data_IF_898426992171
#
_entry.id   IF_898426992171
#
_cell.length_a   1.000
_cell.length_b   1.000
_cell.length_c   1.000
_cell.angle_alpha   90.00
_cell.angle_beta   90.00
_cell.angle_gamma   90.00
#
_symmetry.space_group_name_H-M   'P 1'
#
loop_
_entity.id
_entity.type
_entity.pdbx_description
1 polymer ?
#
# COMPACT_ATOMS: atom_id res chain seq x y z
N UNK A 1 -4.69 5.42 2.70
CA UNK A 1 -5.09 4.95 3.97
C UNK A 1 -4.60 2.95 3.82
N UNK A 2 -3.82 2.53 4.09
CA UNK A 2 -3.48 1.31 4.50
C UNK A 2 -4.99 0.31 5.44
N UNK A 3 -5.64 -0.20 4.79
CA UNK A 3 -5.99 -1.30 6.57
C UNK A 3 -5.71 -2.65 6.52
N UNK A 4 -6.16 -3.32 7.19
CA UNK A 4 -6.42 -4.75 7.22
C UNK A 4 -7.68 -5.33 7.01
N UNK A 5 -8.30 -5.63 6.10
CA UNK A 5 -9.39 -6.22 6.03
C UNK A 5 -9.48 -7.84 6.76
N UNK A 6 -10.42 -7.29 7.40
CA UNK A 6 -10.85 -8.83 8.85
C UNK A 6 -12.12 -9.74 7.93
N UNK A 7 -11.40 -10.97 7.77
CA UNK A 7 -12.35 -11.77 7.13
C UNK A 7 -12.18 -13.15 7.76
N UNK A 8 -13.04 -13.69 8.65
CA UNK A 8 -12.52 -15.53 8.72
C UNK A 8 -11.18 -15.91 9.65
N UNK A 9 -11.10 -14.81 10.35
CA UNK A 9 -9.39 -14.93 11.36
C UNK A 9 -8.54 -14.61 10.31
N UNK A 10 -8.88 -13.91 9.35
CA UNK A 10 -7.71 -13.64 8.14
C UNK A 10 -7.71 -12.08 7.82
N UNK A 11 -6.44 -11.78 7.79
CA UNK A 11 -6.22 -10.64 7.26
C UNK A 11 -5.73 -10.20 6.04
N UNK A 12 -6.04 -9.05 5.22
CA UNK A 12 -5.81 -8.94 3.86
C UNK A 12 -5.25 -7.56 3.78
N UNK A 13 -4.15 -7.17 3.33
CA UNK A 13 -3.53 -5.66 3.31
C UNK A 13 -4.63 -5.35 2.22
N UNK A 14 -4.89 -4.01 2.02
CA UNK A 14 -5.23 -3.06 1.27
C UNK A 14 -4.36 -2.19 1.34
N UNK A 15 -4.24 -1.18 0.06
CA UNK A 15 -3.65 0.12 -0.11
C UNK A 15 -4.82 1.06 -1.13
N UNK A 16 -5.29 2.14 -0.46
CA UNK A 16 -5.77 3.56 -0.87
C UNK A 16 -4.64 4.36 -1.17
N UNK A 17 -4.47 4.50 -2.19
CA UNK A 17 -3.41 6.11 -2.41
C UNK A 17 -3.81 7.21 -3.71
N UNK A 18 -3.54 8.26 -3.84
CA UNK A 18 -3.35 9.25 -4.76
C UNK A 18 -2.46 9.79 -5.17
N UNK A 19 -1.70 9.66 -6.26
CA UNK A 19 -0.92 10.00 -7.12
C UNK A 19 -1.10 11.61 -7.43
N UNK A 20 0.47 12.31 -6.76
CA UNK A 20 0.56 13.52 -7.41
C UNK A 20 1.85 13.95 -7.30
N UNK A 21 2.21 14.94 -8.36
CA UNK A 21 3.46 15.83 -8.88
C UNK A 21 3.26 16.98 -7.71
N UNK A 22 4.50 16.90 -7.81
CA UNK A 22 5.13 18.55 -7.28
C UNK A 22 5.04 19.06 -8.39
N UNK A 23 4.45 20.34 -8.90
CA UNK A 23 4.41 21.08 -10.03
C UNK A 23 5.37 22.82 -9.49
N UNK A 24 6.20 23.17 -9.70
CA UNK A 24 6.79 24.32 -9.42
C UNK A 24 6.27 25.47 -9.41
N UNK A 25 4.97 25.50 -10.32
CA UNK A 25 4.06 26.58 -10.52
C UNK A 25 2.62 26.60 -9.62
N UNK A 26 1.90 24.95 -9.59
CA UNK A 26 1.20 24.70 -8.80
C UNK A 26 0.83 24.11 -7.65
N UNK A 27 2.05 23.75 -7.37
CA UNK A 27 1.86 22.70 -6.02
C UNK A 27 1.77 21.29 -6.30
N UNK A 28 1.27 20.47 -5.31
CA UNK A 28 1.10 19.50 -5.09
C UNK A 28 -0.51 18.94 -6.30
N UNK A 29 -0.55 19.31 -7.60
CA UNK A 29 -1.36 18.46 -8.87
C UNK A 29 -1.05 17.25 -8.61
N UNK A 30 -2.61 16.96 -8.44
CA UNK A 30 -2.89 15.43 -9.16
C UNK A 30 -2.37 15.20 -10.32
N UNK A 31 -2.26 13.71 -11.01
CA UNK A 31 -1.73 13.35 -11.81
C UNK A 31 -1.74 11.62 -12.25
N UNK A 32 -2.60 11.37 -13.63
CA UNK A 32 -2.39 10.00 -13.47
C UNK A 32 -1.31 9.58 -13.54
N UNK A 33 -0.83 8.34 -12.62
CA UNK A 33 -0.19 7.29 -12.16
C UNK A 33 -0.20 5.96 -12.46
N UNK A 34 0.51 5.34 -12.71
CA UNK A 34 0.94 3.58 -12.90
C UNK A 34 1.77 3.37 -11.34
N UNK A 35 1.16 2.89 -10.58
CA UNK A 35 1.70 2.26 -9.01
C UNK A 35 2.17 0.67 -9.58
N UNK A 36 3.10 0.30 -9.57
CA UNK A 36 3.73 -0.93 -9.54
C UNK A 36 4.57 -1.17 -8.61
N UNK A 37 5.52 -2.68 -8.96
CA UNK A 37 6.56 -3.25 -7.72
C UNK A 37 5.96 -3.06 -6.20
N UNK A 38 4.70 -2.89 -5.88
CA UNK A 38 3.77 -2.89 -4.40
C UNK A 38 4.15 -4.27 -3.87
N UNK A 39 5.75 -4.06 -3.33
CA UNK A 39 6.38 -4.61 -2.25
C UNK A 39 5.55 -4.57 -0.81
N UNK A 40 5.03 -5.57 -0.03
CA UNK A 40 5.08 -5.21 1.23
C UNK A 40 5.54 -6.89 2.46
N UNK A 41 5.76 -6.04 3.67
CA UNK A 41 6.49 -6.59 4.39
C UNK A 41 5.54 -6.39 5.68
N UNK A 42 5.16 -7.75 6.21
CA UNK A 42 3.96 -7.42 7.32
C UNK A 42 4.17 -8.12 8.50
N UNK A 43 4.66 -7.63 9.45
CA UNK A 43 5.59 -7.61 10.71
C UNK A 43 4.31 -8.29 12.35
N UNK A 44 3.81 -9.67 12.18
CA UNK A 44 2.90 -9.43 13.38
C UNK A 44 3.32 -9.26 14.82
N UNK A 45 2.58 -8.82 15.71
CA UNK A 45 2.97 -8.92 17.23
C UNK A 45 3.80 -9.73 17.74
N UNK A 46 3.71 -11.29 17.05
CA UNK A 46 4.37 -12.52 17.90
C UNK A 46 6.16 -12.42 17.18
N UNK A 47 6.30 -11.55 16.15
CA UNK A 47 7.58 -11.36 15.30
C UNK A 47 7.33 -11.88 13.91
N UNK A 48 6.35 -12.67 13.30
CA UNK A 48 6.12 -13.64 12.19
C UNK A 48 6.00 -12.80 11.18
N UNK A 49 6.96 -12.61 10.00
CA UNK A 49 7.11 -11.85 9.02
C UNK A 49 6.36 -12.40 7.74
N UNK A 50 5.49 -11.72 7.57
CA UNK A 50 5.04 -11.44 5.81
C UNK A 50 5.30 -11.15 4.55
N UNK A 51 5.95 -11.79 3.84
CA UNK A 51 6.22 -10.92 2.27
C UNK A 51 5.35 -10.63 1.08
N UNK A 52 5.36 -9.95 0.44
CA UNK A 52 3.99 -10.15 -0.58
C UNK A 52 4.44 -9.10 -1.72
N UNK A 53 2.89 -8.88 -2.34
CA UNK A 53 3.05 -8.10 -3.59
C UNK A 53 1.23 -8.02 -3.80
N UNK A 54 1.18 -6.48 -3.57
CA UNK A 54 0.28 -5.80 -4.40
C UNK A 54 -0.19 -5.94 -5.72
N UNK A 55 -1.32 -6.27 -6.59
CA UNK A 55 -1.24 -5.79 -7.56
C UNK A 55 -1.40 -4.76 -8.20
N UNK A 56 -0.81 -4.25 -9.50
CA UNK A 56 -0.38 -2.86 -10.06
C UNK A 56 -1.68 -2.22 -9.97
N UNK A 57 -1.35 -0.58 -9.72
CA UNK A 57 -2.98 0.30 -9.89
C UNK A 57 -2.25 0.97 -11.10
N UNK A 58 -3.74 1.62 -11.75
CA UNK A 58 -3.34 2.78 -12.50
C UNK A 58 -4.73 3.90 -12.21
N UNK A 59 -4.29 5.04 -12.03
CA UNK A 59 -5.19 6.11 -12.00
C UNK A 59 -4.83 7.49 -11.41
N UNK A 60 -5.97 8.22 -11.21
CA UNK A 60 -5.89 9.70 -10.43
C UNK A 60 -5.94 9.08 -8.75
N UNK A 61 -6.34 8.01 -8.70
CA UNK A 61 -6.76 7.21 -7.46
C UNK A 61 -7.30 6.13 -7.39
N UNK A 62 -6.05 5.09 -6.44
CA UNK A 62 -6.45 3.55 -6.66
C UNK A 62 -6.46 2.90 -4.98
N UNK A 63 -7.37 2.26 -5.29
CA UNK A 63 -7.36 0.78 -4.31
C UNK A 63 -7.09 -0.35 -4.45
N UNK A 64 -6.28 -1.10 -4.27
CA UNK A 64 -5.44 -1.93 -4.10
C UNK A 64 -5.77 -2.85 -3.66
N UNK A 65 -6.19 -4.40 -3.23
CA UNK A 65 -6.36 -5.10 -2.08
C UNK A 65 -5.14 -6.13 -2.76
N UNK A 66 -4.38 -6.74 -1.64
CA UNK A 66 -3.62 -7.74 -1.91
C UNK A 66 -4.24 -9.09 -2.17
N UNK A 67 -3.83 -10.21 -2.48
CA UNK A 67 -4.09 -11.30 -2.74
C UNK A 67 -3.26 -12.76 -1.59
N UNK A 68 -4.22 -13.44 -1.59
CA UNK A 68 -3.62 -14.35 0.17
C UNK A 68 -3.44 -13.59 1.73
N UNK A 69 -4.21 -14.40 2.50
CA UNK A 69 -4.36 -13.85 3.84
C UNK A 69 -3.49 -14.13 4.70
N UNK A 70 -3.31 -13.92 5.74
CA UNK A 70 -2.38 -13.94 6.39
C UNK A 70 -3.19 -14.01 7.72
N UNK A 71 -2.38 -15.16 8.75
CA UNK A 71 -3.36 -15.62 10.27
C UNK A 71 -3.47 -14.27 10.81
N UNK A 72 -4.24 -13.88 11.12
CA UNK A 72 -5.37 -12.85 11.97
C UNK A 72 -4.45 -12.97 13.40
N UNK A 73 -3.64 -12.53 14.03
CA UNK A 73 -3.05 -12.19 15.50
C UNK A 73 -3.45 -10.64 16.15
N UNK A 74 -4.42 -10.24 16.99
CA UNK A 74 -4.93 -8.90 18.29
C UNK A 74 -3.18 -8.36 18.39
N UNK A 75 -3.46 -6.68 18.12
CA UNK A 75 -2.00 -6.35 18.42
C UNK A 75 -1.53 -5.71 17.31
N UNK A 76 -0.02 -4.89 17.35
CA UNK A 76 0.49 -3.86 16.69
C UNK A 76 1.16 -4.56 15.54
N UNK A 77 0.72 -4.58 14.21
CA UNK A 77 1.41 -5.18 13.20
C UNK A 77 2.47 -3.75 12.62
N UNK A 78 3.58 -4.44 12.11
CA UNK A 78 4.72 -3.06 11.30
C UNK A 78 4.39 -3.44 10.02
N UNK A 79 3.51 -2.64 9.22
CA UNK A 79 3.29 -2.88 7.79
C UNK A 79 4.46 -1.90 6.99
N UNK A 80 5.36 -2.48 6.14
CA UNK A 80 6.18 -1.58 5.10
C UNK A 80 5.70 -2.02 3.88
N UNK A 81 5.64 -0.97 2.76
CA UNK A 81 5.93 -0.65 1.67
C UNK A 81 6.56 -0.22 0.38
N UNK A 82 6.76 -0.98 -0.13
CA UNK A 82 7.85 0.02 -1.53
C UNK A 82 7.36 -0.08 -2.61
N UNK A 83 6.90 0.89 -3.51
CA UNK A 83 6.61 1.24 -4.53
C UNK A 83 7.05 2.08 -5.64
N UNK A 84 6.77 1.83 -7.09
CA UNK A 84 7.67 2.23 -8.05
C UNK A 84 6.50 3.11 -8.83
N UNK A 85 6.64 4.28 -8.92
CA UNK A 85 5.47 5.46 -9.80
C UNK A 85 5.93 5.79 -10.98
N UNK A 86 5.05 5.84 -12.19
CA UNK A 86 5.30 6.44 -13.24
C UNK A 86 3.82 7.26 -13.65
N UNK A 87 4.63 8.55 -14.16
CA UNK A 87 3.43 9.26 -14.41
C UNK A 87 3.17 8.40 -16.03
N UNK A 88 1.41 8.84 -16.44
CA UNK A 88 0.79 8.50 -17.54
C UNK A 88 1.02 9.98 -18.44
N UNK A 89 1.39 10.79 -18.59
CA UNK A 89 2.09 11.87 -19.28
C UNK A 89 3.34 11.99 -20.30
N UNK A 90 2.77 12.50 -21.41
CA UNK A 90 4.08 12.39 -22.42
C UNK A 90 5.60 12.77 -22.07
N UNK A 91 4.92 14.06 -20.89
CA UNK A 91 6.54 14.48 -20.19
C UNK A 91 7.25 13.25 -19.41
N UNK A 92 6.11 11.92 -19.01
CA UNK A 92 6.89 10.48 -18.44
C UNK A 92 7.32 11.05 -16.87
N UNK A 93 7.85 10.66 -16.39
CA UNK A 93 8.56 10.68 -14.86
C UNK A 93 8.32 9.70 -14.13
N UNK A 94 9.33 8.89 -12.99
CA UNK A 94 9.22 8.16 -12.40
C UNK A 94 9.52 8.39 -10.78
N UNK A 95 9.24 8.09 -9.81
CA UNK A 95 9.95 7.86 -8.94
C UNK A 95 9.66 6.15 -7.83
N UNK A 96 10.10 6.30 -6.62
CA UNK A 96 9.62 5.61 -5.93
C UNK A 96 9.39 5.92 -4.16
N UNK A 97 8.42 5.51 -3.78
CA UNK A 97 7.81 5.37 -2.61
C UNK A 97 7.78 4.44 -1.75
N UNK A 98 8.38 4.78 -0.36
CA UNK A 98 8.69 3.73 0.44
C UNK A 98 7.90 4.71 1.93
N UNK A 99 6.88 3.36 2.86
CA UNK A 99 6.50 3.53 3.45
C UNK A 99 6.26 2.93 4.52
N UNK A 100 6.37 3.00 5.96
CA UNK A 100 6.24 2.30 6.99
C UNK A 100 5.13 2.91 7.93
N UNK A 101 4.26 1.89 8.44
CA UNK A 101 3.44 2.19 9.24
C UNK A 101 2.53 1.27 10.63
N UNK A 102 2.71 1.75 11.46
CA UNK A 102 2.00 0.42 12.57
C UNK A 102 0.40 0.36 12.52
N UNK A 103 -0.71 -0.91 12.35
CA UNK A 103 -1.53 -0.91 12.50
C UNK A 103 -2.01 -1.92 13.45
N UNK A 104 -2.93 -1.43 13.98
CA UNK A 104 -3.44 -1.85 15.24
C UNK A 104 -4.27 -2.81 14.84
N UNK A 105 -4.40 -3.76 15.11
CA UNK A 105 -5.60 -4.93 15.13
C UNK A 105 -6.29 -5.20 16.06
N UNK A 106 -7.30 -4.81 16.73
CA UNK A 106 -7.94 -5.03 17.63
C UNK A 106 -8.52 -6.32 18.10
N UNK A 107 -9.14 -7.04 16.61
CA UNK A 107 -9.59 -8.22 17.00
C UNK A 107 -9.31 -8.96 16.09
N UNK A 108 -9.10 -10.62 16.27
CA UNK A 108 -9.48 -11.26 15.18
C UNK A 108 -11.15 -12.12 15.14
N UNK A 109 -11.87 -11.69 14.25
CA UNK A 109 -13.26 -12.74 13.96
C UNK A 109 -13.01 -13.52 13.51
#
# INVERSE_FOLDING_TARGET
MVCLGESLGQLTPSLSSECKQNDSLLGWVRKECTAGNLNYRLTSPDGSVYNGRLPDGTGYYFDIYGTTTHKCAVGDWTYEQQSTHTLNTAAGGSGDTSQTQTINVASCS
#
